data_IF_340365498545
#
_entry.id   IF_340365498545
#
_cell.length_a   1.000
_cell.length_b   1.000
_cell.length_c   1.000
_cell.angle_alpha   90.00
_cell.angle_beta   90.00
_cell.angle_gamma   90.00
#
_symmetry.space_group_name_H-M   'P 1'
#
loop_
_entity.id
_entity.type
_entity.pdbx_description
1 polymer ?
#
# COMPACT_ATOMS: atom_id res chain seq x y z
N UNK A 1 -63.34 -66.92 -23.15
CA UNK A 1 -63.97 -66.15 -22.65
C UNK A 1 -63.68 -64.23 -23.14
N UNK A 2 -64.51 -63.40 -23.80
CA UNK A 2 -64.48 -62.30 -24.30
C UNK A 2 -63.40 -61.37 -24.38
N UNK A 3 -63.00 -60.97 -25.02
CA UNK A 3 -63.11 -59.46 -26.00
C UNK A 3 -63.60 -58.36 -25.29
N UNK A 4 -63.07 -57.06 -25.20
CA UNK A 4 -62.10 -56.43 -26.60
C UNK A 4 -61.67 -54.90 -26.01
N UNK A 5 -60.89 -54.28 -26.65
CA UNK A 5 -61.31 -52.42 -27.36
C UNK A 5 -59.48 -52.08 -26.85
N UNK A 6 -59.04 -51.88 -27.95
CA UNK A 6 -58.06 -50.76 -28.23
C UNK A 6 -58.41 -49.37 -27.58
N UNK A 7 -57.59 -48.63 -27.25
CA UNK A 7 -57.58 -47.03 -27.64
C UNK A 7 -56.14 -46.09 -27.47
N UNK A 8 -55.65 -45.66 -28.32
CA UNK A 8 -54.84 -44.87 -28.34
C UNK A 8 -55.46 -43.34 -27.74
N UNK A 9 -54.55 -43.15 -26.42
CA UNK A 9 -55.05 -41.36 -26.51
C UNK A 9 -54.04 -40.49 -26.51
N UNK A 10 -53.82 -39.47 -27.31
CA UNK A 10 -52.98 -38.36 -27.16
C UNK A 10 -53.59 -37.79 -25.49
N UNK A 11 -52.41 -37.42 -25.00
CA UNK A 11 -52.36 -36.34 -23.66
C UNK A 11 -52.10 -35.30 -24.18
N UNK A 12 -52.93 -34.52 -24.18
CA UNK A 12 -52.82 -32.62 -24.31
C UNK A 12 -51.94 -32.04 -23.25
N UNK A 13 -51.37 -31.32 -23.69
CA UNK A 13 -50.25 -30.34 -23.29
C UNK A 13 -50.59 -29.54 -22.72
N UNK A 14 -50.53 -28.74 -21.44
CA UNK A 14 -50.95 -27.58 -20.59
C UNK A 14 -50.22 -26.91 -20.42
N UNK A 15 -50.50 -26.00 -20.70
CA UNK A 15 -49.10 -24.71 -20.04
C UNK A 15 -49.01 -24.46 -18.99
N UNK A 16 -47.58 -24.54 -18.70
CA UNK A 16 -47.01 -23.97 -17.36
C UNK A 16 -47.05 -22.56 -17.23
N UNK A 17 -47.73 -21.87 -16.52
CA UNK A 17 -47.91 -20.71 -16.31
C UNK A 17 -46.03 -19.96 -16.02
N UNK A 18 -45.99 -19.07 -17.04
CA UNK A 18 -44.74 -18.52 -16.31
C UNK A 18 -45.26 -17.18 -15.25
N UNK A 19 -44.39 -17.35 -14.02
CA UNK A 19 -44.32 -16.69 -13.15
C UNK A 19 -43.95 -15.68 -13.23
N UNK A 20 -44.32 -14.28 -13.39
CA UNK A 20 -43.60 -12.92 -13.65
C UNK A 20 -42.94 -12.70 -12.26
N UNK A 21 -41.39 -12.94 -12.06
CA UNK A 21 -40.54 -12.34 -11.15
C UNK A 21 -40.29 -11.19 -11.47
N UNK A 22 -41.43 -10.10 -10.81
CA UNK A 22 -41.20 -8.65 -10.67
C UNK A 22 -40.22 -8.60 -9.59
N UNK A 23 -38.54 -8.70 -9.84
CA UNK A 23 -37.48 -8.72 -9.24
C UNK A 23 -36.89 -7.25 -9.73
N UNK A 24 -36.78 -6.43 -8.09
CA UNK A 24 -36.53 -5.09 -8.07
C UNK A 24 -35.22 -5.12 -9.12
N UNK A 25 -36.01 -3.59 -9.74
CA UNK A 25 -34.47 -2.51 -10.82
C UNK A 25 -33.72 -2.21 -9.02
N UNK A 26 -32.23 -2.47 -8.65
CA UNK A 26 -31.46 -2.21 -7.72
C UNK A 26 -31.18 -0.87 -8.93
N UNK A 27 -31.67 0.24 -8.53
CA UNK A 27 -31.33 1.53 -9.34
C UNK A 27 -29.72 1.57 -7.94
N UNK A 28 -28.70 0.85 -8.08
CA UNK A 28 -27.90 1.36 -7.88
C UNK A 28 -27.02 2.19 -8.30
N UNK A 29 -27.49 3.39 -7.99
CA UNK A 29 -26.45 5.00 -8.26
C UNK A 29 -25.90 4.80 -6.95
N UNK A 30 -25.53 4.19 -6.06
CA UNK A 30 -23.77 4.40 -5.29
C UNK A 30 -22.54 4.54 -5.98
N UNK A 31 -22.51 5.85 -6.88
CA UNK A 31 -21.36 6.23 -7.45
C UNK A 31 -20.19 5.25 -6.76
N UNK A 32 -19.31 4.20 -7.63
CA UNK A 32 -18.69 3.26 -6.38
C UNK A 32 -16.91 4.41 -6.83
N UNK A 33 -16.48 4.60 -5.42
CA UNK A 33 -15.81 5.57 -4.92
C UNK A 33 -14.49 5.94 -6.20
N UNK A 34 -14.45 6.99 -6.45
CA UNK A 34 -13.61 7.14 -7.27
C UNK A 34 -12.40 7.46 -6.95
N UNK A 35 -11.53 6.99 -6.37
CA UNK A 35 -10.05 7.18 -6.67
C UNK A 35 -9.04 6.98 -7.34
N UNK A 36 -8.47 8.06 -7.40
CA UNK A 36 -7.31 8.14 -8.17
C UNK A 36 -5.84 8.01 -7.33
N UNK A 37 -5.31 6.88 -8.16
CA UNK A 37 -3.77 6.74 -7.46
C UNK A 37 -3.10 6.67 -8.55
N UNK A 38 -1.72 7.76 -7.97
CA UNK A 38 -0.72 7.84 -9.00
C UNK A 38 0.54 7.46 -8.04
N UNK A 39 1.48 6.08 -9.26
CA UNK A 39 2.82 5.52 -8.64
C UNK A 39 4.06 6.23 -9.34
N UNK A 40 4.95 6.75 -8.54
CA UNK A 40 6.08 7.90 -9.17
C UNK A 40 7.32 6.84 -8.90
N UNK A 41 7.62 6.28 -9.87
CA UNK A 41 8.70 5.54 -10.16
C UNK A 41 7.82 3.71 -10.65
N UNK A 42 6.56 3.71 -11.72
CA UNK A 42 5.90 2.61 -11.82
C UNK A 42 6.45 1.75 -13.01
N UNK A 43 7.98 2.00 -13.36
CA UNK A 43 8.92 1.04 -14.32
C UNK A 43 10.08 0.53 -13.40
N UNK A 44 10.04 0.53 -12.22
CA UNK A 44 11.08 0.06 -11.53
C UNK A 44 10.58 -1.27 -10.56
N UNK A 45 12.02 -1.71 -10.28
CA UNK A 45 11.64 -2.98 -9.65
C UNK A 45 10.01 -3.66 -8.43
N UNK A 46 10.18 -1.99 -7.66
CA UNK A 46 9.15 -2.00 -7.13
C UNK A 46 7.71 -2.03 -7.91
N UNK A 47 7.72 -0.64 -8.60
CA UNK A 47 6.63 0.08 -9.01
C UNK A 47 6.05 -0.86 -9.87
N UNK A 48 6.28 -2.10 -10.99
CA UNK A 48 5.84 -2.93 -11.65
C UNK A 48 4.68 -3.80 -10.84
N UNK A 49 5.47 -4.55 -10.27
CA UNK A 49 4.47 -5.05 -9.06
C UNK A 49 3.35 -4.52 -8.41
N UNK A 50 4.14 -3.27 -8.22
CA UNK A 50 3.40 -2.27 -6.92
C UNK A 50 1.40 -1.82 -8.66
N UNK A 51 2.28 -1.61 -9.21
CA UNK A 51 1.07 -1.03 -10.47
C UNK A 51 0.34 -2.28 -10.49
N UNK A 52 0.14 -4.00 -10.41
CA UNK A 52 -0.19 -4.58 -10.82
C UNK A 52 -1.19 -4.60 -9.91
N UNK A 53 -0.63 -4.97 -8.37
CA UNK A 53 -1.56 -5.06 -7.07
C UNK A 53 -2.65 -3.43 -6.86
N UNK A 54 -2.27 -2.53 -7.20
CA UNK A 54 -3.01 -1.79 -7.41
C UNK A 54 -4.10 -1.51 -8.16
N UNK A 55 -3.66 -2.30 -9.64
CA UNK A 55 -4.91 -2.46 -10.79
C UNK A 55 -6.03 -3.42 -10.35
N UNK A 56 -5.40 -4.44 -9.17
CA UNK A 56 -6.27 -5.50 -9.31
C UNK A 56 -7.29 -4.96 -7.76
N UNK A 57 -7.29 -3.64 -6.78
CA UNK A 57 -8.18 -3.07 -5.95
C UNK A 57 -8.96 -2.37 -6.68
N UNK A 58 -10.82 -3.12 -5.98
CA UNK A 58 -11.64 -2.61 -6.43
C UNK A 58 -11.98 -1.02 -6.00
N UNK A 59 -11.34 -0.45 -4.88
CA UNK A 59 -11.53 0.97 -4.53
C UNK A 59 -11.30 2.29 -5.67
N UNK A 60 -10.18 1.47 -6.33
CA UNK A 60 -9.22 2.26 -7.61
C UNK A 60 -10.21 2.71 -8.83
N UNK A 61 -10.44 3.57 -9.70
CA UNK A 61 -11.08 4.11 -10.60
C UNK A 61 -10.09 4.51 -11.44
N UNK A 62 -9.10 5.14 -11.07
CA UNK A 62 -8.01 5.52 -12.01
C UNK A 62 -6.82 5.48 -11.44
N UNK A 63 -5.86 5.18 -12.22
CA UNK A 63 -4.11 4.42 -12.03
C UNK A 63 -2.90 5.30 -12.74
N UNK A 64 -2.41 6.22 -12.60
CA UNK A 64 -1.45 6.95 -12.90
C UNK A 64 -0.42 6.10 -12.75
N UNK A 65 0.65 5.55 -13.85
CA UNK A 65 1.94 5.34 -13.76
C UNK A 65 2.76 6.21 -14.12
N UNK A 66 3.80 7.02 -13.77
CA UNK A 66 4.71 7.65 -13.50
C UNK A 66 6.00 7.04 -13.51
N UNK A 67 6.82 7.23 -14.34
CA UNK A 67 8.91 6.97 -14.43
C UNK A 67 9.45 8.02 -15.69
N UNK A 68 10.46 8.14 -15.43
CA UNK A 68 11.49 9.03 -16.23
C UNK A 68 11.27 8.14 -17.66
N UNK A 69 11.04 7.24 -17.80
CA UNK A 69 11.63 6.13 -19.14
C UNK A 69 10.37 4.69 -18.88
N UNK A 70 9.84 4.47 -19.82
CA UNK A 70 9.15 3.05 -20.28
C UNK A 70 8.07 2.50 -19.68
N UNK A 71 7.25 3.94 -18.68
CA UNK A 71 6.18 3.66 -18.79
C UNK A 71 4.91 3.58 -19.28
N UNK A 72 4.56 3.89 -20.62
CA UNK A 72 4.00 3.56 -21.57
C UNK A 72 3.46 2.24 -21.76
N UNK A 73 5.20 1.53 -21.71
CA UNK A 73 4.76 -0.48 -22.12
C UNK A 73 4.17 -0.98 -20.83
N UNK A 74 4.83 -0.26 -19.28
CA UNK A 74 3.92 -1.06 -18.06
C UNK A 74 2.54 -1.04 -18.06
N UNK A 75 2.24 0.64 -18.64
CA UNK A 75 0.82 1.02 -18.49
C UNK A 75 0.16 0.42 -19.33
N UNK A 76 0.24 -0.10 -20.59
CA UNK A 76 -0.15 -1.03 -21.23
C UNK A 76 -0.33 -2.64 -20.91
N UNK A 77 0.88 -3.26 -20.49
CA UNK A 77 0.73 -4.55 -19.90
C UNK A 77 -0.41 -4.49 -18.88
N UNK A 78 -0.09 -3.18 -17.74
CA UNK A 78 -1.26 -3.21 -17.08
C UNK A 78 -2.69 -3.54 -16.94
N UNK A 79 -2.84 -2.37 -18.56
CA UNK A 79 -4.03 -2.32 -18.69
C UNK A 79 -4.91 -3.41 -19.17
N UNK A 80 -4.17 -4.26 -19.59
CA UNK A 80 -4.89 -5.86 -20.69
C UNK A 80 -5.69 -6.29 -18.53
N UNK A 81 -5.42 -6.16 -17.63
CA UNK A 81 -6.31 -7.04 -16.61
C UNK A 81 -7.50 -6.46 -16.51
N UNK A 82 -8.27 -7.50 -16.52
CA UNK A 82 -9.89 -7.07 -16.70
C UNK A 82 -10.35 -6.81 -14.67
N UNK A 83 -10.17 -5.91 -14.28
CA UNK A 83 -10.58 -4.49 -13.73
C UNK A 83 -11.13 -3.73 -13.77
N UNK A 84 -11.90 -3.19 -12.84
CA UNK A 84 -11.99 -1.60 -13.41
C UNK A 84 -10.96 -0.53 -13.59
N UNK A 85 -10.22 -0.55 -12.73
CA UNK A 85 -9.15 1.05 -12.58
C UNK A 85 -8.57 0.85 -14.14
N UNK A 86 -8.82 2.56 -14.75
CA UNK A 86 -8.81 2.77 -15.89
C UNK A 86 -6.98 2.55 -15.88
N UNK A 87 -5.97 2.76 -16.53
CA UNK A 87 -4.43 2.63 -16.37
C UNK A 87 -3.83 3.84 -17.49
N UNK A 88 -3.51 4.47 -17.01
CA UNK A 88 -2.53 5.35 -17.72
C UNK A 88 -1.28 5.57 -17.32
N UNK A 89 -0.47 5.49 -18.27
CA UNK A 89 1.24 5.83 -18.43
C UNK A 89 1.86 6.94 -18.82
N UNK A 90 2.30 7.97 -18.18
CA UNK A 90 3.29 9.13 -18.09
C UNK A 90 4.22 8.90 -18.35
N UNK A 91 5.36 9.57 -19.04
CA UNK A 91 7.14 9.77 -19.41
C UNK A 91 7.55 10.82 -19.50
N UNK A 92 8.73 10.72 -18.55
CA UNK A 92 9.40 12.06 -18.54
C UNK A 92 8.77 13.43 -17.68
N UNK A 93 10.08 14.40 -17.61
CA UNK A 93 9.22 15.32 -16.96
C UNK A 93 8.72 16.04 -17.03
N UNK A 94 8.24 16.85 -18.36
CA UNK A 94 6.73 17.03 -18.91
C UNK A 94 5.51 16.29 -19.06
N UNK A 95 5.48 15.10 -18.63
CA UNK A 95 4.05 14.64 -18.16
C UNK A 95 3.92 14.33 -16.69
N UNK A 96 4.88 14.44 -15.89
CA UNK A 96 4.66 14.47 -14.56
C UNK A 96 3.56 15.22 -13.96
N UNK A 97 3.37 16.53 -14.70
CA UNK A 97 1.65 16.99 -14.18
C UNK A 97 0.32 16.64 -14.18
N UNK A 98 0.34 15.75 -15.36
CA UNK A 98 -0.90 15.08 -15.92
C UNK A 98 -0.66 13.84 -15.05
N UNK A 99 0.43 13.09 -14.87
CA UNK A 99 0.14 12.44 -14.00
C UNK A 99 -0.47 12.00 -12.53
N UNK A 100 0.08 13.85 -11.64
CA UNK A 100 -0.55 13.83 -10.20
C UNK A 100 -2.04 14.08 -10.63
N UNK A 101 -2.18 15.49 -11.73
CA UNK A 101 -2.78 15.71 -11.31
C UNK A 101 -4.67 15.01 -10.84
N UNK A 102 -5.40 15.75 -9.98
CA UNK A 102 -6.38 15.06 -9.31
C UNK A 102 -6.49 13.55 -8.51
N UNK A 103 -4.91 13.41 -8.43
CA UNK A 103 -4.91 12.29 -7.74
C UNK A 103 -5.34 12.57 -6.39
N UNK A 104 -5.76 11.25 -5.50
CA UNK A 104 -6.20 10.99 -4.04
C UNK A 104 -5.15 10.59 -3.20
N UNK A 105 -4.13 9.70 -4.01
CA UNK A 105 -3.02 9.02 -3.05
C UNK A 105 -2.06 9.00 -4.46
N UNK A 106 -1.12 9.42 -3.44
CA UNK A 106 0.53 9.22 -4.60
C UNK A 106 1.58 8.59 -3.90
N UNK A 107 1.58 7.49 -4.72
CA UNK A 107 2.77 6.02 -3.92
C UNK A 107 4.14 6.61 -4.44
N UNK A 108 5.02 6.57 -4.03
CA UNK A 108 6.48 6.47 -4.46
C UNK A 108 7.68 5.88 -3.79
N UNK A 109 7.77 4.82 -4.96
CA UNK A 109 8.67 3.54 -5.21
C UNK A 109 9.45 4.25 -5.75
N UNK A 110 9.65 5.56 -6.09
CA UNK A 110 10.86 5.56 -7.21
C UNK A 110 12.28 6.00 -6.40
N UNK A 111 13.25 6.03 -6.48
CA UNK A 111 14.54 5.60 -6.29
C UNK A 111 15.78 4.91 -6.73
N UNK A 112 16.70 5.16 -6.91
CA UNK A 112 17.64 4.24 -7.31
C UNK A 112 18.28 3.28 -6.04
N UNK A 113 18.06 1.95 -6.31
CA UNK A 113 18.73 0.92 -5.58
C UNK A 113 19.94 1.20 -5.32
N UNK A 114 20.64 0.63 -4.11
CA UNK A 114 22.04 0.28 -3.72
C UNK A 114 22.85 -0.27 -4.89
N UNK A 115 23.90 0.22 -5.19
CA UNK A 115 24.84 -0.37 -6.25
C UNK A 115 26.04 -0.93 -5.62
N UNK A 116 26.71 -2.07 -6.14
CA UNK A 116 27.99 -2.40 -5.50
C UNK A 116 29.05 -0.86 -6.06
N UNK A 117 30.16 -0.72 -4.83
CA UNK A 117 30.90 0.37 -5.00
C UNK A 117 29.89 1.78 -4.17
N UNK A 118 28.67 2.18 -4.08
CA UNK A 118 27.93 2.99 -3.80
C UNK A 118 28.21 3.05 -2.63
N UNK A 119 28.19 4.26 -1.85
CA UNK A 119 28.52 5.03 -0.14
C UNK A 119 26.68 5.09 -0.10
N UNK A 120 26.53 4.80 1.62
CA UNK A 120 25.15 5.37 1.82
C UNK A 120 24.90 6.65 1.60
N UNK A 121 25.96 7.70 1.89
CA UNK A 121 25.51 9.07 1.56
C UNK A 121 25.16 9.03 0.04
N UNK A 122 25.90 8.68 -0.85
CA UNK A 122 25.66 9.06 -2.41
C UNK A 122 24.41 8.81 -2.71
N UNK A 123 24.16 7.02 -1.93
CA UNK A 123 22.66 6.39 -2.40
C UNK A 123 21.49 7.89 -1.65
N UNK A 124 21.87 8.18 -0.03
CA UNK A 124 21.27 9.14 0.16
C UNK A 124 21.17 10.85 -0.58
N UNK A 125 22.00 11.14 -0.98
CA UNK A 125 22.27 12.37 -2.12
C UNK A 125 20.95 12.08 -3.40
N UNK A 126 21.46 11.36 -3.68
CA UNK A 126 20.54 10.91 -5.42
C UNK A 126 19.35 10.52 -5.02
N UNK A 127 18.80 9.84 -3.82
CA UNK A 127 17.37 9.58 -3.72
C UNK A 127 16.65 11.10 -2.75
N UNK A 128 17.50 11.80 -2.37
CA UNK A 128 16.97 13.17 -1.68
C UNK A 128 16.70 13.84 -2.93
N UNK A 129 17.32 14.23 -4.21
CA UNK A 129 17.20 15.01 -5.04
C UNK A 129 15.90 14.54 -6.04
N UNK A 130 15.93 13.05 -6.55
CA UNK A 130 14.72 12.87 -6.90
C UNK A 130 13.24 12.97 -5.43
N UNK A 131 13.01 12.70 -4.58
CA UNK A 131 12.25 13.06 -3.82
C UNK A 131 12.02 14.65 -3.62
N UNK A 132 12.58 15.32 -3.85
CA UNK A 132 12.50 17.05 -3.64
C UNK A 132 11.76 16.83 -4.97
N UNK A 133 12.88 16.92 -6.09
CA UNK A 133 11.65 17.16 -7.50
C UNK A 133 10.04 16.66 -7.54
N UNK A 134 10.01 15.37 -6.88
CA UNK A 134 8.38 14.61 -6.95
C UNK A 134 7.54 15.49 -6.03
N UNK A 135 8.34 15.07 -4.98
CA UNK A 135 7.16 16.53 -3.78
C UNK A 135 7.16 17.89 -4.31
N UNK A 136 7.95 18.38 -4.78
CA UNK A 136 7.79 19.64 -5.40
C UNK A 136 6.60 19.98 -6.50
N UNK A 137 6.59 18.63 -7.38
CA UNK A 137 5.35 18.28 -8.25
C UNK A 137 4.04 18.35 -7.93
N UNK A 138 4.43 17.41 -6.52
CA UNK A 138 3.09 17.23 -5.85
C UNK A 138 2.34 18.44 -5.24
N UNK A 139 3.44 19.25 -4.44
CA UNK A 139 2.86 20.14 -3.79
C UNK A 139 1.98 21.38 -4.80
N UNK A 140 2.37 21.50 -6.45
CA UNK A 140 1.99 21.93 -7.25
C UNK A 140 0.54 21.54 -7.58
N UNK A 141 0.41 20.08 -8.41
CA UNK A 141 -0.39 19.62 -9.00
C UNK A 141 -1.34 18.84 -8.08
N UNK A 142 -0.92 18.63 -7.12
CA UNK A 142 -2.09 17.32 -6.18
C UNK A 142 -1.72 17.56 -4.40
N UNK A 143 -1.62 19.15 -3.86
CA UNK A 143 -1.48 19.23 -2.57
C UNK A 143 -2.44 18.94 -1.72
N UNK A 144 -3.65 17.91 -2.13
CA UNK A 144 -4.39 17.38 -0.98
C UNK A 144 -4.57 15.84 -1.14
N UNK A 145 -3.61 15.34 -2.06
CA UNK A 145 -3.23 13.69 -1.80
C UNK A 145 -2.87 13.35 -0.63
N UNK A 146 -3.24 12.23 -0.36
CA UNK A 146 -2.13 11.32 0.27
C UNK A 146 -0.59 10.79 -0.02
N UNK A 147 0.50 11.02 0.43
CA UNK A 147 1.34 10.85 0.40
C UNK A 147 2.29 9.62 0.48
N UNK A 148 2.34 8.21 0.28
CA UNK A 148 3.04 7.26 0.42
C UNK A 148 4.31 6.71 -0.27
N UNK A 149 5.28 7.55 1.07
CA UNK A 149 6.61 7.24 0.62
C UNK A 149 7.34 6.30 0.83
N UNK A 150 7.70 5.60 -0.30
CA UNK A 150 8.50 4.38 -0.02
C UNK A 150 10.32 4.66 -0.60
N UNK A 151 10.41 5.63 -1.09
CA UNK A 151 11.67 6.04 -1.52
C UNK A 151 12.80 5.55 -0.30
N UNK A 152 13.56 5.11 -0.46
CA UNK A 152 14.58 4.98 0.79
C UNK A 152 15.82 5.87 0.39
N UNK A 153 16.37 6.66 1.81
CA UNK A 153 16.01 6.09 3.24
C UNK A 153 15.08 6.74 4.40
N UNK A 154 13.70 5.91 4.06
CA UNK A 154 12.20 6.89 4.56
C UNK A 154 12.45 7.50 5.53
N UNK A 155 13.20 7.28 6.60
CA UNK A 155 13.83 8.08 8.02
C UNK A 155 14.57 9.37 7.27
N UNK A 156 14.87 9.68 6.30
CA UNK A 156 15.30 10.65 6.12
C UNK A 156 13.94 11.50 4.73
N UNK A 157 13.84 10.18 3.82
CA UNK A 157 13.08 11.07 2.49
C UNK A 157 11.65 11.97 2.98
N UNK A 158 11.12 11.58 4.28
CA UNK A 158 10.11 12.04 4.63
C UNK A 158 10.43 13.25 5.05
N UNK A 159 11.29 13.00 6.42
CA UNK A 159 11.74 14.71 6.54
C UNK A 159 12.05 15.86 5.49
N UNK A 160 12.49 15.30 4.23
CA UNK A 160 12.79 16.02 2.82
C UNK A 160 11.08 16.32 2.30
N UNK A 161 10.60 15.68 2.39
CA UNK A 161 9.38 15.87 1.39
C UNK A 161 8.60 16.48 2.31
N UNK A 162 8.49 16.74 3.87
CA UNK A 162 7.65 17.78 4.94
C UNK A 162 8.49 18.91 4.65
N UNK A 163 10.00 19.32 4.79
CA UNK A 163 10.17 20.82 4.34
C UNK A 163 9.88 21.29 3.27
N UNK A 164 10.16 20.46 1.83
CA UNK A 164 9.51 20.64 0.29
C UNK A 164 8.08 21.28 1.19
N UNK A 165 7.59 20.13 1.28
CA UNK A 165 5.68 21.05 1.60
C UNK A 165 5.56 22.15 2.51
N UNK A 166 6.43 22.33 3.45
CA UNK A 166 6.88 23.44 4.20
C UNK A 166 6.87 24.60 3.79
N UNK A 167 7.85 24.70 2.93
CA UNK A 167 8.42 25.91 1.96
C UNK A 167 7.56 26.01 0.99
N UNK A 168 6.60 25.27 0.25
CA UNK A 168 5.28 25.36 0.12
C UNK A 168 4.10 25.82 0.07
N UNK A 169 3.90 25.79 1.44
CA UNK A 169 2.95 26.16 1.96
C UNK A 169 1.75 25.45 1.54
N UNK A 170 2.14 24.02 1.85
CA UNK A 170 0.83 22.69 1.59
C UNK A 170 0.87 21.83 2.31
N UNK A 171 2.18 21.89 3.46
CA UNK A 171 2.10 20.72 4.25
C UNK A 171 0.66 20.48 5.32
N UNK A 172 0.53 19.04 5.48
CA UNK A 172 -0.32 18.14 6.12
C UNK A 172 0.25 17.41 7.06
N UNK A 173 0.27 17.24 8.01
CA UNK A 173 1.04 16.27 8.95
C UNK A 173 0.66 15.10 8.73
N UNK A 174 -0.96 15.12 8.17
CA UNK A 174 -2.23 13.71 8.29
C UNK A 174 -1.96 13.07 6.88
N UNK A 175 -1.27 13.70 6.11
CA UNK A 175 -1.00 13.65 4.40
C UNK A 175 -0.04 12.96 3.97
N UNK A 176 1.40 12.92 4.85
CA UNK A 176 2.63 12.20 4.65
C UNK A 176 2.76 11.66 5.26
N UNK A 177 3.16 10.14 4.42
CA UNK A 177 3.52 8.98 4.96
C UNK A 177 4.76 8.23 4.54
N UNK A 178 5.34 7.80 5.74
CA UNK A 178 6.43 6.75 5.57
C UNK A 178 6.18 5.30 5.32
N UNK A 179 5.99 4.69 4.24
CA UNK A 179 5.48 3.16 4.34
C UNK A 179 6.68 2.12 5.37
N UNK A 180 6.26 2.12 6.66
CA UNK A 180 7.01 1.11 7.29
C UNK A 180 6.79 -0.22 7.08
N UNK A 181 5.22 -0.56 6.41
CA UNK A 181 4.61 -1.65 6.38
C UNK A 181 5.06 -3.06 5.91
N UNK A 182 6.52 -2.93 5.27
CA UNK A 182 7.43 -4.20 4.84
C UNK A 182 8.04 -4.78 6.61
N UNK A 183 8.21 -3.90 7.40
CA UNK A 183 8.46 -4.47 8.22
C UNK A 183 7.37 -5.14 9.34
N UNK A 184 6.33 -4.80 9.28
CA UNK A 184 5.26 -5.27 9.99
C UNK A 184 5.28 -6.71 9.73
N UNK A 185 5.12 -6.59 8.16
CA UNK A 185 4.81 -7.91 7.57
C UNK A 185 5.56 -8.78 7.66
N UNK A 186 7.17 -8.36 7.88
CA UNK A 186 8.26 -9.21 8.56
C UNK A 186 7.79 -9.71 9.60
N UNK A 187 7.99 -9.26 10.47
CA UNK A 187 7.75 -9.14 12.25
C UNK A 187 6.51 -10.03 11.89
N UNK A 188 5.24 -9.83 11.40
CA UNK A 188 3.99 -10.33 11.39
C UNK A 188 4.78 -11.87 11.15
N UNK A 189 5.39 -12.96 9.81
CA UNK A 189 6.01 -13.68 9.41
C UNK A 189 6.61 -14.45 10.31
N UNK A 190 7.81 -13.68 10.56
CA UNK A 190 8.92 -14.16 11.26
C UNK A 190 8.22 -14.76 13.19
N UNK A 191 7.61 -14.02 13.42
CA UNK A 191 6.63 -14.43 14.78
C UNK A 191 5.59 -15.63 14.32
N UNK A 192 5.59 -15.51 13.15
CA UNK A 192 4.26 -16.37 13.11
C UNK A 192 5.13 -18.11 12.97
N UNK A 193 6.27 -17.96 12.25
CA UNK A 193 7.11 -19.10 12.40
C UNK A 193 7.79 -19.31 13.60
N UNK A 194 8.23 -18.66 14.28
CA UNK A 194 8.16 -18.64 15.36
C UNK A 194 7.65 -19.53 16.35
N UNK A 195 6.41 -18.88 16.57
CA UNK A 195 5.16 -19.47 17.50
C UNK A 195 4.42 -20.45 17.01
N UNK A 196 4.29 -21.02 15.74
CA UNK A 196 3.61 -21.69 14.88
C UNK A 196 2.22 -21.74 14.85
N UNK A 197 1.85 -20.50 14.75
CA UNK A 197 0.22 -20.13 14.49
C UNK A 197 -0.05 -19.05 12.95
N UNK A 198 -0.77 -19.51 12.38
CA UNK A 198 -1.70 -18.66 11.36
C UNK A 198 -1.14 -17.24 10.90
N UNK A 199 -0.14 -16.95 10.19
CA UNK A 199 0.34 -15.38 10.08
C UNK A 199 -0.61 -14.25 10.10
N UNK A 200 -1.88 -14.70 9.57
CA UNK A 200 -2.98 -13.80 9.27
C UNK A 200 -3.77 -13.68 10.36
N UNK A 201 -3.60 -14.58 11.29
CA UNK A 201 -4.06 -14.39 13.04
C UNK A 201 -3.06 -12.98 13.87
N UNK A 202 -1.55 -13.18 13.21
CA UNK A 202 -0.62 -12.08 14.15
C UNK A 202 -1.03 -10.84 13.77
N UNK A 203 -0.43 -10.16 15.36
CA UNK A 203 -0.38 -8.83 14.89
C UNK A 203 1.02 -8.54 15.79
N UNK A 204 1.87 -8.01 14.96
CA UNK A 204 2.99 -7.57 15.91
C UNK A 204 3.19 -5.90 15.00
N UNK A 205 3.05 -4.70 16.11
CA UNK A 205 3.14 -3.46 16.43
C UNK A 205 5.23 -3.51 15.97
N UNK A 206 5.11 -2.75 15.28
CA UNK A 206 6.58 -1.69 14.90
C UNK A 206 6.57 -0.55 14.42
N UNK A 207 7.40 0.08 15.79
CA UNK A 207 7.60 1.39 15.80
C UNK A 207 9.19 1.60 15.73
N UNK A 208 9.68 3.53 15.64
CA UNK A 208 11.08 3.88 15.50
C UNK A 208 11.17 4.78 14.35
N UNK A 209 11.81 3.61 13.60
CA UNK A 209 12.14 4.10 11.86
C UNK A 209 12.40 2.89 11.06
N UNK A 210 12.74 3.45 9.76
CA UNK A 210 12.71 1.85 8.24
C UNK A 210 14.43 1.70 8.21
N UNK A 211 14.95 1.76 9.22
CA UNK A 211 16.83 1.47 9.35
C UNK A 211 17.19 0.94 10.12
N UNK A 212 17.50 -0.42 10.19
CA UNK A 212 18.74 -1.44 11.18
C UNK A 212 17.79 -0.82 12.25
N UNK A 213 18.75 -0.58 13.51
CA UNK A 213 18.31 -0.69 14.77
C UNK A 213 17.34 0.03 15.06
N UNK A 214 16.80 0.93 14.29
CA UNK A 214 15.81 1.85 14.00
C UNK A 214 14.30 1.19 14.16
N UNK A 215 14.80 0.00 13.57
CA UNK A 215 13.46 -1.32 13.57
C UNK A 215 12.86 -1.84 14.83
N UNK A 216 11.71 -1.00 15.56
CA UNK A 216 11.69 -1.75 16.75
C UNK A 216 10.70 -2.06 17.15
N UNK A 217 10.25 -3.91 16.44
CA UNK A 217 9.34 -4.78 16.39
C UNK A 217 8.72 -5.02 18.13
N UNK A 218 7.45 -4.82 18.47
CA UNK A 218 7.17 -4.75 20.04
C UNK A 218 6.42 -6.19 20.19
N UNK A 219 7.41 -6.95 20.38
CA UNK A 219 6.85 -8.88 20.43
C UNK A 219 6.23 -8.70 21.90
N UNK A 220 6.43 -8.29 22.77
CA UNK A 220 5.04 -8.19 23.96
C UNK A 220 4.32 -7.72 23.72
N UNK A 221 3.66 -6.98 22.53
CA UNK A 221 2.70 -6.43 22.32
C UNK A 221 1.59 -7.48 21.23
N UNK A 222 2.63 -8.36 21.09
CA UNK A 222 2.30 -9.52 19.76
C UNK A 222 0.92 -10.12 19.91
N UNK A 223 -0.25 -10.08 19.00
CA UNK A 223 -1.36 -10.64 19.16
C UNK A 223 -1.13 -11.89 17.98
N UNK A 224 -1.22 -13.52 18.42
CA UNK A 224 -1.73 -14.11 20.16
C UNK A 224 -0.39 -14.09 20.66
N UNK A 225 -0.85 -14.01 22.04
CA UNK A 225 0.41 -13.45 22.85
C UNK A 225 0.74 -15.21 22.94
N UNK A 226 2.30 -15.41 22.95
CA UNK A 226 3.34 -16.54 23.49
C UNK A 226 3.82 -16.16 24.48
N UNK A 227 3.67 -17.81 25.58
CA UNK A 227 4.19 -17.19 26.90
C UNK A 227 5.53 -18.32 26.28
N UNK A 228 6.07 -18.67 24.93
CA UNK A 228 6.65 -19.68 25.33
C UNK A 228 8.19 -19.27 24.36
N UNK A 229 8.42 -17.33 24.33
CA UNK A 229 9.43 -17.14 23.88
C UNK A 229 10.16 -16.72 24.74
N UNK A 230 11.82 -17.07 24.83
CA UNK A 230 12.59 -16.77 25.61
C UNK A 230 13.13 -15.33 25.45
N UNK A 231 14.11 -14.52 26.32
CA UNK A 231 14.77 -13.71 25.66
C UNK A 231 15.64 -13.94 24.28
N UNK A 232 15.86 -14.72 24.42
CA UNK A 232 17.00 -15.28 23.30
C UNK A 232 16.43 -15.22 22.20
N UNK A 233 15.20 -16.32 22.26
CA UNK A 233 14.33 -15.87 20.75
C UNK A 233 13.71 -14.51 20.41
N UNK A 234 13.67 -13.58 21.65
CA UNK A 234 12.94 -12.19 21.16
C UNK A 234 14.09 -11.36 20.83
N UNK A 235 15.57 -11.90 21.50
CA UNK A 235 16.74 -11.02 20.59
C UNK A 235 16.91 -11.40 19.05
N UNK A 236 17.00 -12.64 18.42
CA UNK A 236 16.76 -13.34 17.06
C UNK A 236 15.75 -12.64 16.37
N UNK A 237 14.54 -12.73 17.14
CA UNK A 237 13.55 -12.03 16.36
C UNK A 237 13.74 -10.87 15.95
N UNK A 238 14.16 -10.02 17.15
CA UNK A 238 14.33 -8.47 16.63
C UNK A 238 15.49 -8.04 15.33
N UNK A 239 16.29 -8.90 15.98
CA UNK A 239 17.69 -8.59 15.15
C UNK A 239 17.60 -9.34 13.55
N UNK A 240 16.57 -10.19 13.36
CA UNK A 240 16.58 -10.93 11.97
C UNK A 240 15.83 -9.49 11.20
N UNK A 241 14.57 -9.19 12.42
CA UNK A 241 13.49 -8.34 11.81
C UNK A 241 14.36 -6.99 11.00
N UNK A 242 15.31 -6.55 11.96
CA UNK A 242 16.01 -4.89 11.90
C UNK A 242 17.00 -5.45 10.27
N UNK A 243 17.16 -6.47 10.44
CA UNK A 243 18.48 -7.08 9.20
C UNK A 243 17.20 -7.63 8.16
N UNK A 244 16.06 -7.77 7.67
CA UNK A 244 15.15 -8.05 7.16
C UNK A 244 14.93 -7.64 5.61
N UNK A 245 15.93 -6.84 5.36
CA UNK A 245 16.37 -5.44 3.98
C UNK A 245 17.87 -6.29 3.71
N UNK A 246 19.08 -6.90 4.52
CA UNK A 246 20.20 -7.16 4.22
C UNK A 246 20.01 -8.35 3.74
N UNK A 247 18.89 -9.50 4.84
CA UNK A 247 19.05 -10.60 4.06
C UNK A 247 19.06 -10.82 2.78
N UNK A 248 17.61 -10.19 2.29
CA UNK A 248 16.91 -10.32 1.05
C UNK A 248 18.15 -9.60 -0.13
N UNK A 249 19.36 -8.66 0.20
CA UNK A 249 20.16 -8.04 -0.62
C UNK A 249 21.40 -9.07 -0.40
N UNK A 250 21.82 -10.36 0.36
CA UNK A 250 22.37 -11.29 0.26
C UNK A 250 22.06 -12.12 -0.49
N UNK A 251 20.77 -12.68 -0.63
CA UNK A 251 20.12 -13.60 -1.34
C UNK A 251 20.04 -14.11 -2.32
N UNK A 252 20.12 -11.94 -3.13
CA UNK A 252 20.00 -11.52 -4.71
C UNK A 252 21.58 -11.59 -4.66
N UNK A 253 22.46 -11.87 -4.02
CA UNK A 253 23.93 -11.72 -4.59
C UNK A 253 23.96 -10.60 -5.08
N UNK A 254 23.69 -9.31 -3.95
CA UNK A 254 23.94 -8.22 -4.25
C UNK A 254 22.92 -7.33 -5.34
N UNK A 255 22.44 -8.30 -6.17
CA UNK A 255 21.43 -7.51 -7.62
C UNK A 255 20.03 -6.93 -7.03
N UNK A 256 20.38 -6.52 -6.08
CA UNK A 256 18.80 -4.97 -5.76
C UNK A 256 18.60 -5.22 -4.46
N UNK A 257 17.15 -5.29 -3.79
CA UNK A 257 17.01 -5.77 -2.72
C UNK A 257 15.49 -5.72 -2.73
N UNK A 258 14.54 -5.83 -1.65
CA UNK A 258 13.34 -6.53 -1.64
C UNK A 258 12.45 -5.61 -2.57
N UNK A 259 11.79 -6.12 -3.96
CA UNK A 259 10.83 -5.57 -4.35
C UNK A 259 9.62 -6.40 -4.61
N UNK A 260 9.18 -7.53 -4.37
CA UNK A 260 8.24 -8.35 -4.93
C UNK A 260 7.08 -7.89 -3.22
N UNK A 261 7.89 -7.96 -2.22
CA UNK A 261 7.78 -7.93 -0.26
C UNK A 261 6.98 -6.57 -0.50
N UNK A 262 7.78 -5.54 -1.06
CA UNK A 262 7.42 -4.27 -0.95
C UNK A 262 6.22 -3.97 -1.55
N UNK A 263 6.28 -4.24 -3.01
CA UNK A 263 5.56 -3.92 -3.42
C UNK A 263 3.73 -4.55 -2.77
N UNK A 264 3.40 -5.74 -2.17
CA UNK A 264 2.78 -5.79 -1.29
C UNK A 264 2.72 -4.80 -0.26
N UNK A 265 3.40 -4.53 0.34
CA UNK A 265 3.50 -4.27 1.59
C UNK A 265 3.39 -2.30 0.93
N UNK A 266 3.42 -1.88 0.26
CA UNK A 266 3.60 -0.69 -0.26
C UNK A 266 1.42 -0.51 -1.11
N UNK A 267 0.98 -1.75 -1.48
CA UNK A 267 -0.63 -2.11 -1.81
C UNK A 267 -1.48 -2.08 -0.65
N UNK A 268 -0.68 -3.13 0.58
CA UNK A 268 -1.36 -3.13 1.76
C UNK A 268 -1.30 -1.75 2.90
N UNK A 269 -0.81 -0.63 2.44
CA UNK A 269 -0.98 0.52 3.29
C UNK A 269 -1.57 1.72 2.30
N UNK A 270 -1.52 1.23 0.88
CA UNK A 270 -2.36 2.45 0.16
C UNK A 270 -4.08 1.94 0.44
N UNK A 271 -4.20 0.24 -0.14
CA UNK A 271 -5.44 0.35 0.19
C UNK A 271 -5.68 0.74 1.76
N UNK A 272 -5.31 0.42 2.59
CA UNK A 272 -5.61 0.78 4.20
C UNK A 272 -5.93 2.50 4.42
N UNK A 273 -5.32 3.44 3.41
CA UNK A 273 -5.16 4.57 3.12
C UNK A 273 -6.46 5.11 2.40
N UNK A 274 -7.17 4.01 1.15
CA UNK A 274 -8.03 3.72 0.68
C UNK A 274 -9.74 4.01 0.93
N UNK A 275 -9.40 3.07 1.81
CA UNK A 275 -10.44 2.86 2.96
C UNK A 275 -10.46 3.19 3.91
N UNK A 276 -9.77 4.16 4.72
CA UNK A 276 -9.87 5.56 5.19
C UNK A 276 -10.53 7.03 4.60
N UNK A 277 -10.03 6.74 3.48
CA UNK A 277 -10.65 7.99 2.53
C UNK A 277 -12.10 7.48 2.10
N UNK A 278 -12.82 6.34 2.17
CA UNK A 278 -13.86 5.86 1.90
C UNK A 278 -14.64 5.74 3.51
N UNK A 279 -14.02 6.48 4.46
CA UNK A 279 -14.97 6.44 5.46
C UNK A 279 -14.96 4.49 6.41
N UNK A 280 -14.18 3.84 5.81
CA UNK A 280 -14.43 2.56 6.66
C UNK A 280 -13.70 3.43 7.62
N UNK A 281 -14.16 2.78 9.57
CA UNK A 281 -13.74 2.82 10.71
C UNK A 281 -12.71 1.83 11.11
N UNK A 282 -11.92 2.57 12.24
CA UNK A 282 -10.99 1.85 13.05
C UNK A 282 -9.47 0.85 11.90
N UNK A 283 -9.77 1.73 10.87
CA UNK A 283 -8.19 1.46 10.29
C UNK A 283 -6.91 1.65 10.63
N UNK A 284 -6.09 0.92 11.39
CA UNK A 284 -4.64 1.29 11.95
C UNK A 284 -3.68 0.86 11.55
N UNK A 285 -3.23 1.14 11.03
CA UNK A 285 -1.33 0.93 10.66
C UNK A 285 0.10 1.69 10.93
N UNK A 286 1.00 0.69 11.14
CA UNK A 286 1.93 1.60 11.41
C UNK A 286 2.53 2.52 10.26
N UNK A 287 3.20 3.71 10.51
CA UNK A 287 3.51 4.97 9.81
C UNK A 287 4.56 5.35 10.26
N UNK A 288 5.81 6.35 9.28
CA UNK A 288 6.85 6.96 10.09
C UNK A 288 5.95 8.17 9.31
N UNK A 289 5.82 9.06 10.39
CA UNK A 289 4.91 10.24 10.53
C UNK A 289 5.09 11.02 11.30
N UNK A 290 4.82 12.33 10.86
CA UNK A 290 5.29 13.50 12.32
C UNK A 290 4.41 13.04 13.37
N UNK A 291 5.27 13.28 14.70
CA UNK A 291 4.86 12.81 15.62
C UNK A 291 5.42 13.65 16.96
N UNK A 292 4.73 13.85 17.84
CA UNK A 292 5.02 13.89 19.01
C UNK A 292 5.27 12.94 20.11
N UNK A 293 5.09 11.22 20.25
CA UNK A 293 5.18 10.40 21.24
C UNK A 293 6.54 10.31 21.60
N UNK A 294 7.39 10.84 21.16
CA UNK A 294 8.99 11.48 21.84
C UNK A 294 9.34 12.48 21.12
N UNK A 295 10.89 12.96 21.66
CA UNK A 295 11.30 13.96 21.39
C UNK A 295 11.62 14.03 19.69
N UNK A 296 11.58 13.14 19.14
CA UNK A 296 11.76 13.20 17.63
C UNK A 296 10.76 13.83 16.92
N UNK A 297 11.26 14.53 15.83
CA UNK A 297 9.96 15.38 15.40
C UNK A 297 9.19 13.99 14.32
N UNK A 298 9.99 12.85 14.25
CA UNK A 298 9.16 12.05 13.11
C UNK A 298 9.40 10.32 13.54
N UNK A 299 7.97 9.62 13.80
CA UNK A 299 8.25 8.17 14.27
C UNK A 299 7.53 7.49 14.15
N UNK A 300 7.93 6.31 13.71
CA UNK A 300 6.82 5.20 13.23
C UNK A 300 6.00 4.72 14.14
N UNK A 301 4.57 4.65 14.19
CA UNK A 301 3.78 4.65 15.38
C UNK A 301 2.39 3.66 14.64
N UNK A 302 1.75 3.47 15.67
CA UNK A 302 0.26 3.12 15.31
C UNK A 302 -0.05 4.53 14.86
N UNK A 303 -0.44 4.56 13.31
CA UNK A 303 -1.75 5.82 12.85
C UNK A 303 -2.99 5.37 12.78
N UNK A 304 -4.04 5.72 14.13
CA UNK A 304 -5.42 5.34 13.38
C UNK A 304 -5.87 6.28 12.04
N UNK A 305 -6.56 5.80 11.51
CA UNK A 305 -6.76 6.56 9.83
C UNK A 305 -8.78 6.52 10.29
N UNK A 306 -8.91 7.23 10.48
CA UNK A 306 -9.90 7.68 10.56
C UNK A 306 -10.61 9.34 9.77
N UNK A 307 -11.77 8.93 8.75
CA UNK A 307 -12.01 10.14 8.32
C UNK A 307 -13.07 11.43 9.21
N UNK A 308 -12.67 12.41 9.78
CA UNK A 308 -13.32 13.59 9.95
C UNK A 308 -13.40 14.42 9.30
N UNK A 309 -14.53 15.26 8.88
CA UNK A 309 -14.49 16.75 8.38
C UNK A 309 -13.27 16.66 7.48
N UNK A 310 -13.28 16.03 6.46
CA UNK A 310 -12.45 15.86 5.23
C UNK A 310 -10.75 16.16 5.21
N UNK A 311 -10.47 15.23 6.53
CA UNK A 311 -9.04 15.11 6.44
C UNK A 311 -8.95 13.88 7.11
N UNK A 312 -7.48 12.90 7.41
CA UNK A 312 -7.56 11.51 7.77
C UNK A 312 -6.91 11.80 8.88
N UNK A 313 -7.34 11.96 10.18
CA UNK A 313 -6.90 11.97 11.41
C UNK A 313 -6.34 10.70 11.92
N UNK A 314 -4.80 11.46 12.10
CA UNK A 314 -3.67 10.16 12.46
C UNK A 314 -3.42 10.90 14.64
N UNK A 315 -4.83 9.64 15.02
CA UNK A 315 -4.53 9.70 16.38
C UNK A 315 -3.38 9.07 16.95
N UNK A 316 -2.42 9.66 17.25
CA UNK A 316 -1.87 8.79 18.03
C UNK A 316 -2.41 8.08 19.54
N UNK A 317 -2.80 7.02 19.75
CA UNK A 317 -3.35 6.41 20.72
C UNK A 317 -2.67 5.27 21.61
N UNK A 318 -0.85 5.94 21.32
CA UNK A 318 -0.32 4.98 21.89
C UNK A 318 0.62 5.62 23.25
N UNK A 319 0.08 4.75 24.62
CA UNK A 319 1.28 4.34 25.29
C UNK A 319 2.08 3.75 25.67
N UNK A 320 3.53 4.13 25.50
CA UNK A 320 4.66 2.84 25.10
C UNK A 320 4.78 2.23 26.09
#
# INVERSE_FOLDING_TARGET
MKAAVLRSSRAALRPCTCRHLVGRSYSSTESSPESKVAILGAAGGIGQPLALLMKLNPLISSLSLYDIANTPGVAADVSHINSRAQVAGYAGEEQLGEALDGSDIVIIPAGVPRKPGMTRDDLFKINAGIVKSLCTAIAKYCPNALVNMISNPVNSTVPIAAEVFKKAGTFDERKLFGVTTLDVVRAKTFYAGKVKVPVAEVNVPVVGGHAGITILPLFSQAAPKSSNLSDDDIKALTKRTQDGGTEVVEAKAGKGSATLSMAYAGAVFADACLKGLNGVPDIVECSFVQSSITDLPFFASKARKEWRGGSLWIGSSFRL
#
